data_IF_911745027721
#
_entry.id   IF_911745027721
#
_cell.length_a   1.000
_cell.length_b   1.000
_cell.length_c   1.000
_cell.angle_alpha   90.00
_cell.angle_beta   90.00
_cell.angle_gamma   90.00
#
_symmetry.space_group_name_H-M   'P 1'
#
loop_
_entity.id
_entity.type
_entity.pdbx_description
1 polymer ?
#
# COMPACT_ATOMS: atom_id res chain seq x y z
N UNK A 1 -11.24 43.49 9.74
CA UNK A 1 -11.98 42.32 10.14
C UNK A 1 -11.59 41.47 8.54
N UNK A 2 -10.65 40.56 8.35
CA UNK A 2 -10.40 39.76 7.26
C UNK A 2 -10.94 38.68 6.99
N UNK A 3 -12.02 38.16 6.26
CA UNK A 3 -12.37 37.69 5.72
C UNK A 3 -11.39 35.58 5.71
N UNK A 4 -11.48 35.24 7.27
CA UNK A 4 -10.76 33.87 7.26
C UNK A 4 -11.49 32.56 6.47
N UNK A 5 -11.26 32.72 4.72
CA UNK A 5 -11.64 31.83 4.33
C UNK A 5 -11.39 30.60 4.71
N UNK A 6 -12.01 30.02 5.06
CA UNK A 6 -11.72 28.43 5.73
C UNK A 6 -11.43 27.50 4.94
N UNK A 7 -9.93 27.48 5.21
CA UNK A 7 -9.21 26.25 4.25
C UNK A 7 -9.81 25.13 5.41
N UNK A 8 -10.56 24.23 4.97
CA UNK A 8 -10.98 22.79 4.76
C UNK A 8 -9.56 21.97 5.22
N UNK A 9 -9.14 22.30 6.15
CA UNK A 9 -7.44 21.33 6.40
C UNK A 9 -8.12 20.17 6.51
N UNK A 10 -8.31 19.55 5.84
CA UNK A 10 -8.33 17.70 6.11
C UNK A 10 -7.48 17.05 6.77
N UNK A 11 -7.67 16.35 8.02
CA UNK A 11 -6.70 16.27 8.67
C UNK A 11 -5.34 14.75 8.01
N UNK A 12 -4.39 14.72 8.20
CA UNK A 12 -3.48 13.35 7.78
C UNK A 12 -4.68 12.30 7.85
N UNK A 13 -4.51 12.10 8.95
CA UNK A 13 -4.96 11.16 10.29
C UNK A 13 -6.36 10.70 9.35
N UNK A 14 -7.55 11.49 9.01
CA UNK A 14 -8.77 11.21 8.33
C UNK A 14 -8.37 10.54 7.37
N UNK A 15 -7.68 11.01 6.26
CA UNK A 15 -7.40 10.91 4.73
C UNK A 15 -6.47 9.35 5.33
N UNK A 16 -5.70 8.86 6.25
CA UNK A 16 -5.14 7.63 6.51
C UNK A 16 -6.06 6.88 6.94
N UNK A 17 -7.36 7.19 7.58
CA UNK A 17 -8.03 6.83 8.33
C UNK A 17 -9.09 6.03 7.20
N UNK A 18 -9.35 6.52 6.37
CA UNK A 18 -10.60 6.56 5.11
C UNK A 18 -9.55 5.56 4.02
N UNK A 19 -8.48 6.00 3.73
CA UNK A 19 -7.78 4.88 3.09
C UNK A 19 -7.74 3.32 3.49
N UNK A 20 -7.08 3.66 4.81
CA UNK A 20 -7.50 1.98 5.40
C UNK A 20 -8.32 1.47 5.22
N UNK A 21 -9.39 2.59 5.78
CA UNK A 21 -11.27 1.43 4.86
C UNK A 21 -11.20 1.23 3.84
N UNK A 22 -10.57 1.52 2.87
CA UNK A 22 -11.03 1.36 1.59
C UNK A 22 -9.99 0.30 1.18
N UNK A 23 -8.75 -0.11 2.10
CA UNK A 23 -8.09 -1.12 1.37
C UNK A 23 -8.54 -2.78 2.20
N UNK A 24 -9.12 -2.46 3.09
CA UNK A 24 -9.77 -3.37 4.10
C UNK A 24 -11.52 -3.82 3.36
N UNK A 25 -11.82 -2.70 2.12
CA UNK A 25 -12.93 -3.25 1.42
C UNK A 25 -12.21 -3.77 0.35
N UNK A 26 -11.28 -3.12 -0.33
CA UNK A 26 -10.80 -4.57 -1.41
C UNK A 26 -10.47 -5.48 -0.85
N UNK A 27 -9.79 -6.03 0.09
CA UNK A 27 -9.69 -7.43 0.29
C UNK A 27 -11.00 -7.97 0.29
N UNK A 28 -11.68 -7.62 1.42
CA UNK A 28 -13.17 -8.14 1.69
C UNK A 28 -13.60 -8.34 -0.05
N UNK A 29 -13.85 -7.58 -0.57
CA UNK A 29 -14.48 -7.58 -1.95
C UNK A 29 -14.28 -8.74 -3.01
N UNK A 30 -12.70 -8.34 -3.00
CA UNK A 30 -11.25 -9.62 -4.02
C UNK A 30 -11.73 -11.03 -3.51
N UNK A 31 -11.70 -11.17 -2.12
CA UNK A 31 -11.44 -12.61 -1.67
C UNK A 31 -12.46 -13.50 -1.90
N UNK A 32 -13.69 -12.90 -2.32
CA UNK A 32 -15.27 -14.14 -2.33
C UNK A 32 -15.42 -14.22 -3.82
N UNK A 33 -14.37 -13.96 -4.93
CA UNK A 33 -14.54 -14.15 -6.05
C UNK A 33 -14.05 -15.81 -6.84
N UNK A 34 -14.98 -16.42 -6.08
CA UNK A 34 -15.42 -17.80 -6.76
C UNK A 34 -15.83 -18.04 -7.71
N UNK A 35 -15.51 -18.51 -9.20
CA UNK A 35 -15.59 -18.19 -10.06
C UNK A 35 -17.20 -18.25 -10.46
N UNK A 36 -18.26 -17.89 -10.61
CA UNK A 36 -19.51 -17.94 -11.04
C UNK A 36 -19.64 -18.81 -12.19
N UNK A 37 -19.47 -19.92 -12.30
CA UNK A 37 -19.47 -20.96 -13.24
C UNK A 37 -21.26 -20.53 -13.72
N UNK A 38 -22.48 -20.32 -12.97
CA UNK A 38 -23.40 -20.31 -13.11
C UNK A 38 -24.18 -19.30 -12.84
N UNK A 39 -24.56 -19.02 -13.98
CA UNK A 39 -25.84 -17.38 -13.68
C UNK A 39 -27.26 -17.69 -13.04
N UNK A 40 -27.06 -17.56 -11.35
CA UNK A 40 -27.81 -17.62 -10.70
C UNK A 40 -28.42 -16.50 -10.38
N UNK A 41 -29.39 -15.75 -9.72
CA UNK A 41 -29.99 -15.23 -9.72
C UNK A 41 -28.83 -14.02 -8.04
N UNK A 42 -28.59 -14.87 -7.26
CA UNK A 42 -27.80 -15.11 -6.15
C UNK A 42 -26.59 -14.61 -6.66
N UNK A 43 -25.94 -15.50 -7.85
CA UNK A 43 -24.42 -15.34 -8.79
C UNK A 43 -24.10 -14.21 -9.03
N UNK A 44 -26.18 -13.54 -10.00
CA UNK A 44 -25.02 -11.93 -10.57
C UNK A 44 -25.31 -10.68 -9.24
N UNK A 45 -26.19 -11.08 -8.37
CA UNK A 45 -25.87 -10.44 -6.95
C UNK A 45 -24.72 -10.11 -6.43
N UNK A 46 -24.34 -11.01 -6.13
CA UNK A 46 -22.79 -11.16 -5.36
C UNK A 46 -22.04 -10.69 -6.03
N UNK A 47 -21.57 -10.82 -7.84
CA UNK A 47 -20.84 -10.46 -8.66
C UNK A 47 -21.28 -8.64 -8.64
N UNK A 48 -21.91 -8.10 -8.67
CA UNK A 48 -22.38 -6.73 -9.04
C UNK A 48 -21.81 -6.05 -7.42
N UNK A 49 -22.45 -7.03 -6.58
CA UNK A 49 -21.96 -6.28 -4.87
C UNK A 49 -20.01 -6.31 -4.72
N UNK A 50 -19.81 -7.63 -5.43
CA UNK A 50 -17.97 -7.17 -5.05
C UNK A 50 -17.54 -6.55 -5.75
N UNK A 51 -18.33 -5.67 -7.56
CA UNK A 51 -17.31 -5.04 -7.93
C UNK A 51 -17.85 -3.75 -8.09
N UNK A 52 -18.91 -3.29 -6.88
CA UNK A 52 -19.41 -2.12 -6.64
C UNK A 52 -18.56 -1.75 -5.27
N UNK A 53 -18.17 -3.08 -4.43
CA UNK A 53 -17.28 -2.42 -3.50
C UNK A 53 -15.92 -2.32 -3.90
N UNK A 54 -15.32 -3.36 -4.79
CA UNK A 54 -14.23 -3.21 -5.60
C UNK A 54 -13.71 -1.83 -6.20
N UNK A 55 -14.58 -1.42 -6.89
CA UNK A 55 -14.67 -0.01 -7.41
C UNK A 55 -14.60 0.77 -6.80
N UNK A 56 -15.38 0.83 -5.42
CA UNK A 56 -15.33 2.25 -4.70
C UNK A 56 -13.67 1.86 -4.25
N UNK A 57 -13.33 1.30 -3.54
CA UNK A 57 -12.21 1.06 -3.26
C UNK A 57 -10.70 1.43 -3.95
N UNK A 58 -10.59 1.34 -5.38
CA UNK A 58 -9.75 1.60 -6.00
C UNK A 58 -8.86 3.27 -5.43
N UNK A 59 -9.62 3.97 -5.19
CA UNK A 59 -8.47 5.19 -4.54
C UNK A 59 -8.24 5.09 -3.85
N UNK A 60 -7.58 3.51 -2.54
CA UNK A 60 -7.32 3.26 -1.53
C UNK A 60 -5.68 3.58 -1.59
N UNK A 61 -5.55 3.29 -2.81
CA UNK A 61 -3.59 3.01 -3.02
C UNK A 61 -3.42 4.63 -3.45
N UNK A 62 -4.27 5.12 -4.46
CA UNK A 62 -3.59 6.55 -4.90
C UNK A 62 -3.71 7.41 -3.52
N UNK A 63 -4.55 7.08 -2.58
CA UNK A 63 -4.78 8.13 -1.26
C UNK A 63 -3.56 8.07 -0.38
N UNK A 64 -2.93 6.82 -0.12
CA UNK A 64 -1.66 6.82 0.43
C UNK A 64 -0.75 6.93 -0.40
N UNK A 65 -0.56 7.39 -1.45
CA UNK A 65 0.85 8.13 -2.70
C UNK A 65 0.66 9.29 -1.95
N UNK A 66 -0.49 10.00 -2.33
CA UNK A 66 -0.43 11.30 -2.15
C UNK A 66 -0.31 12.00 -1.04
N UNK A 67 -0.61 11.56 -0.32
CA UNK A 67 -0.30 11.28 1.26
C UNK A 67 0.70 11.07 1.53
N UNK A 68 1.75 10.65 1.16
CA UNK A 68 3.21 10.50 1.15
C UNK A 68 4.06 11.39 0.58
N UNK A 69 3.18 11.68 -0.94
CA UNK A 69 4.08 12.85 -1.16
C UNK A 69 3.65 14.21 -0.58
N UNK A 70 2.81 14.56 -0.03
CA UNK A 70 2.34 16.00 0.73
C UNK A 70 2.89 15.92 2.36
N UNK A 71 3.69 14.49 2.72
CA UNK A 71 4.06 14.79 3.61
C UNK A 71 5.38 14.90 3.52
N UNK A 72 6.58 14.17 2.51
CA UNK A 72 7.63 13.96 1.98
C UNK A 72 8.12 15.28 1.06
N UNK A 73 7.68 15.63 0.57
CA UNK A 73 8.07 17.11 -0.45
C UNK A 73 7.72 18.32 -0.10
N UNK A 74 7.31 18.08 1.01
CA UNK A 74 7.45 19.69 1.88
C UNK A 74 8.67 20.29 1.66
N UNK A 75 8.46 21.80 1.39
CA UNK A 75 9.84 22.74 1.55
C UNK A 75 10.41 22.10 2.59
N UNK A 76 10.18 22.13 3.78
CA UNK A 76 10.91 21.99 4.98
C UNK A 76 11.45 20.64 5.50
N UNK A 77 11.48 19.85 4.30
CA UNK A 77 12.72 18.74 3.92
C UNK A 77 13.69 18.40 3.28
N UNK A 78 13.92 19.50 2.64
CA UNK A 78 14.79 19.63 1.18
C UNK A 78 16.19 20.20 2.28
N UNK A 79 16.14 20.25 3.53
CA UNK A 79 17.54 19.78 4.39
C UNK A 79 17.98 18.73 4.91
N UNK A 80 16.94 17.99 4.78
CA UNK A 80 16.93 16.52 5.31
C UNK A 80 17.85 15.84 4.72
N UNK A 81 19.21 15.47 5.06
CA UNK A 81 20.37 14.50 4.40
C UNK A 81 19.91 13.45 4.10
N UNK A 82 20.37 12.55 2.74
CA UNK A 82 19.74 11.87 2.16
C UNK A 82 20.37 9.98 3.12
N UNK A 83 21.39 10.28 3.79
CA UNK A 83 21.21 9.46 4.58
C UNK A 83 20.34 8.80 6.18
N UNK A 84 19.85 10.14 6.06
CA UNK A 84 18.74 10.12 7.46
C UNK A 84 17.70 10.04 6.81
N UNK A 85 17.51 10.82 5.80
CA UNK A 85 16.15 9.86 4.31
C UNK A 85 15.73 8.77 4.98
N UNK A 86 16.97 7.80 3.90
CA UNK A 86 16.82 6.25 3.42
C UNK A 86 16.76 5.79 5.02
N UNK A 87 17.41 5.77 6.06
CA UNK A 87 17.76 5.20 6.81
C UNK A 87 16.30 5.01 8.18
N UNK A 88 15.82 6.31 7.96
CA UNK A 88 14.38 6.45 8.32
C UNK A 88 13.14 5.57 7.95
N UNK A 89 13.39 5.26 6.60
CA UNK A 89 11.92 5.15 5.90
C UNK A 89 12.46 2.75 5.86
N UNK A 90 13.80 3.06 5.45
CA UNK A 90 14.57 1.79 5.69
C UNK A 90 14.07 1.09 6.60
N UNK A 91 14.69 1.64 7.88
CA UNK A 91 13.73 1.13 9.50
C UNK A 91 12.42 0.50 9.42
N UNK A 92 11.67 1.59 8.67
CA UNK A 92 10.11 1.54 9.20
C UNK A 92 8.99 0.40 7.97
N UNK A 93 10.45 0.17 7.23
CA UNK A 93 10.01 -1.35 5.64
C UNK A 93 10.35 -2.05 6.21
N UNK A 94 11.47 -2.11 6.31
CA UNK A 94 12.59 -3.37 6.52
C UNK A 94 11.54 -4.44 7.71
N UNK A 95 11.41 -3.85 9.39
CA UNK A 95 10.79 -4.51 9.96
C UNK A 95 9.61 -5.13 9.87
N UNK A 96 8.85 -4.48 9.39
CA UNK A 96 7.37 -5.38 8.97
C UNK A 96 7.42 -6.20 7.70
N UNK A 97 8.36 -5.40 6.57
CA UNK A 97 8.58 -7.16 5.22
C UNK A 97 9.25 -8.02 6.11
N UNK A 98 10.53 -7.87 6.97
CA UNK A 98 10.99 -9.03 7.41
C UNK A 98 10.07 -9.71 8.68
N UNK A 99 9.18 -9.39 9.21
CA UNK A 99 8.14 -10.00 9.92
C UNK A 99 7.29 -10.60 9.29
N UNK A 100 6.24 -10.24 9.11
CA UNK A 100 5.34 -10.78 7.74
C UNK A 100 5.77 -11.76 6.93
N UNK A 101 7.33 -11.28 6.18
CA UNK A 101 7.67 -12.29 4.91
C UNK A 101 7.88 -13.82 5.76
N UNK A 102 8.50 -13.42 6.71
CA UNK A 102 8.88 -15.05 7.34
C UNK A 102 7.19 -15.71 8.24
N UNK A 103 6.64 -14.97 8.83
CA UNK A 103 5.43 -15.55 9.00
C UNK A 103 4.73 -16.10 7.83
N UNK A 104 4.62 -15.54 6.78
CA UNK A 104 3.97 -16.13 5.44
C UNK A 104 4.86 -17.25 5.32
N UNK A 105 6.21 -17.47 4.97
CA UNK A 105 6.97 -18.65 4.97
C UNK A 105 7.02 -19.54 5.12
N UNK A 106 6.27 -19.21 6.84
CA UNK A 106 6.05 -20.13 8.02
C UNK A 106 5.12 -20.91 7.44
N UNK A 107 3.84 -20.02 7.41
CA UNK A 107 2.43 -20.50 7.16
C UNK A 107 2.46 -21.31 5.53
N UNK A 108 3.50 -21.37 4.92
CA UNK A 108 3.40 -21.55 3.58
C UNK A 108 3.65 -23.22 3.78
N UNK A 109 4.99 -23.13 4.61
CA UNK A 109 5.18 -24.98 5.03
C UNK A 109 4.31 -25.15 5.91
N UNK A 110 3.72 -25.35 6.54
CA UNK A 110 2.99 -25.51 7.38
C UNK A 110 1.58 -25.88 6.72
N UNK A 111 1.42 -25.14 5.59
CA UNK A 111 -0.08 -25.21 4.98
C UNK A 111 -0.52 -25.73 3.56
N UNK A 112 0.69 -25.73 3.17
CA UNK A 112 1.02 -26.38 1.63
C UNK A 112 1.77 -27.41 1.82
N UNK A 113 2.99 -27.54 2.77
CA UNK A 113 3.81 -28.57 2.65
C UNK A 113 4.91 -28.41 1.63
N UNK A 114 5.92 -26.67 1.60
CA UNK A 114 6.45 -26.27 0.35
C UNK A 114 7.78 -27.08 1.57
N UNK A 115 8.49 -27.16 0.53
CA UNK A 115 10.06 -27.77 0.49
C UNK A 115 10.61 -26.44 1.09
N UNK A 116 11.36 -25.67 2.08
CA UNK A 116 12.25 -24.76 2.30
C UNK A 116 13.42 -25.06 1.15
N UNK A 117 13.85 -24.34 0.17
CA UNK A 117 15.30 -24.23 -0.31
C UNK A 117 15.68 -22.78 -0.69
N UNK A 118 16.76 -22.75 -0.92
CA UNK A 118 17.50 -21.30 -1.24
C UNK A 118 16.97 -20.95 -2.36
N UNK A 119 16.44 -21.71 -3.42
CA UNK A 119 15.38 -21.29 -4.56
C UNK A 119 14.73 -20.46 -4.13
N UNK A 120 13.43 -20.95 -3.47
CA UNK A 120 11.80 -20.89 -2.96
C UNK A 120 12.55 -19.33 -2.54
N UNK A 121 13.63 -19.38 -1.23
CA UNK A 121 13.63 -18.16 -0.20
C UNK A 121 13.28 -16.90 -1.92
N UNK A 122 14.49 -17.27 -2.40
CA UNK A 122 15.40 -15.77 -3.04
C UNK A 122 13.53 -15.59 -4.41
N UNK A 123 13.31 -16.40 -4.52
CA UNK A 123 12.01 -16.37 -5.46
C UNK A 123 10.87 -15.90 -4.59
N UNK A 124 10.92 -16.17 -3.37
CA UNK A 124 9.97 -15.36 -2.45
C UNK A 124 10.06 -13.89 -1.86
N UNK A 125 11.52 -13.57 -2.09
CA UNK A 125 11.63 -12.58 -1.43
C UNK A 125 11.33 -11.04 -3.13
N UNK A 126 11.92 -11.85 -3.78
CA UNK A 126 12.05 -11.48 -5.17
C UNK A 126 10.99 -11.14 -5.27
N UNK A 127 9.54 -12.23 -5.65
CA UNK A 127 7.98 -12.19 -5.95
C UNK A 127 7.13 -11.38 -5.51
N UNK A 128 7.42 -11.61 -3.93
CA UNK A 128 6.81 -11.05 -2.50
C UNK A 128 6.17 -12.74 -2.10
N UNK A 129 6.32 -12.56 -0.86
CA UNK A 129 5.94 -13.89 -0.11
C UNK A 129 4.64 -14.47 -0.05
N UNK A 130 3.99 -13.22 -0.16
CA UNK A 130 2.28 -13.19 -0.67
C UNK A 130 2.01 -12.11 -1.21
N UNK A 131 0.50 -11.51 -1.54
CA UNK A 131 0.03 -11.20 -2.45
C UNK A 131 0.56 -9.49 -2.58
N UNK A 132 0.14 -8.95 -0.85
CA UNK A 132 0.31 -7.84 -0.82
C UNK A 132 1.66 -7.26 -0.51
N UNK A 133 2.64 -8.17 -0.97
CA UNK A 133 3.83 -7.72 -0.52
C UNK A 133 4.56 -6.30 -1.93
N UNK A 134 3.52 -6.89 -3.21
CA UNK A 134 3.40 -5.91 -3.73
C UNK A 134 3.63 -4.23 -3.50
N UNK A 135 3.19 -3.93 -2.18
CA UNK A 135 3.10 -2.75 -1.74
C UNK A 135 3.86 -2.38 -0.99
N UNK A 136 4.77 -2.63 -0.98
CA UNK A 136 5.97 -2.96 -0.06
C UNK A 136 7.14 -2.75 -1.15
N UNK A 137 7.48 -3.39 -1.93
CA UNK A 137 8.06 -2.89 -3.43
C UNK A 137 8.00 -1.35 -4.12
N UNK A 138 6.42 -1.14 -3.78
CA UNK A 138 6.33 0.40 -4.46
C UNK A 138 6.20 1.17 -3.96
N UNK A 139 6.78 1.48 -2.22
CA UNK A 139 7.18 2.51 -1.42
C UNK A 139 8.52 2.37 -1.42
N UNK A 140 9.13 0.98 -1.96
CA UNK A 140 11.06 1.34 -2.04
C UNK A 140 10.98 2.15 -3.55
N UNK A 141 10.50 2.15 -4.11
CA UNK A 141 10.44 3.00 -5.21
C UNK A 141 10.09 4.20 -5.50
N UNK A 142 8.75 4.58 -4.59
CA UNK A 142 8.52 6.21 -4.32
C UNK A 142 9.53 6.64 -3.44
N UNK A 143 10.02 5.78 -2.59
CA UNK A 143 11.15 6.46 -1.35
C UNK A 143 12.67 6.29 -2.53
N UNK A 144 12.85 6.33 -3.10
CA UNK A 144 14.09 6.09 -4.55
C UNK A 144 14.15 7.43 -5.12
N UNK A 145 12.62 7.43 -5.72
CA UNK A 145 11.91 8.88 -6.35
C UNK A 145 12.04 10.02 -5.71
N UNK A 146 11.41 9.87 -4.55
CA UNK A 146 11.66 10.95 -3.59
C UNK A 146 12.33 12.37 -3.83
N UNK A 147 13.72 12.00 -3.22
CA UNK A 147 14.92 12.96 -3.68
C UNK A 147 14.65 13.37 -4.76
N UNK A 148 14.45 13.00 -5.60
CA UNK A 148 14.35 13.62 -7.28
C UNK A 148 13.27 14.57 -7.15
N UNK A 149 11.82 13.88 -6.95
CA UNK A 149 10.68 15.17 -6.52
C UNK A 149 11.29 16.02 -6.18
N UNK A 150 11.27 16.14 -4.65
CA UNK A 150 11.41 17.22 -3.95
C UNK A 150 12.56 18.37 -4.66
N UNK A 151 13.47 17.80 -5.18
CA UNK A 151 14.36 18.70 -6.43
C UNK A 151 13.75 19.56 -7.19
N UNK A 152 12.87 18.93 -8.21
CA UNK A 152 11.70 19.39 -9.09
C UNK A 152 10.76 20.36 -8.40
N UNK A 153 10.03 20.00 -6.98
CA UNK A 153 9.06 20.23 -6.65
C UNK A 153 9.63 21.82 -6.30
N UNK A 154 10.85 22.01 -6.09
CA UNK A 154 11.26 23.26 -5.26
C UNK A 154 11.81 24.36 -6.18
N UNK A 155 11.72 23.85 -7.78
CA UNK A 155 12.30 24.64 -8.83
C UNK A 155 10.78 24.80 -10.01
N UNK A 156 9.48 24.34 -9.47
CA UNK A 156 7.76 24.88 -10.25
C UNK A 156 7.19 25.60 -8.80
#
# INVERSE_FOLDING_TARGET
MSPEAGKLSLPVDLIRTFAIILVIMLHAATEPITVVDQMSPEAVTLWWTTNIYNSLSRPAVPLFVMLSGALLLQPSKLEESLSVFFKKRLNRIALPFLFWGTAYFVWRIFVYDEVLSSGSIIEGVLTGPYFHFWFFYLLVGLYLLTPVLRVLVAYI
#
